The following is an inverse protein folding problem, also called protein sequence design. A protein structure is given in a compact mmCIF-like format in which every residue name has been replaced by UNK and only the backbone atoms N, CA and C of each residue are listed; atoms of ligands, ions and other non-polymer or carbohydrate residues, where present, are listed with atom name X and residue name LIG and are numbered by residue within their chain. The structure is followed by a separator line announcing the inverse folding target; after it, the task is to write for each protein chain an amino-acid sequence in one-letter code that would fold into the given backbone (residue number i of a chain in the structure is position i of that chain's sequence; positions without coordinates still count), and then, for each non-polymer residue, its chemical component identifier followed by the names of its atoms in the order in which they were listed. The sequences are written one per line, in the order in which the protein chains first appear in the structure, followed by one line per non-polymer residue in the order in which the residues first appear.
data_IF_687328734217
#
_entry.id   IF_687328734217
#
_cell.length_a   1.000
_cell.length_b   1.000
_cell.length_c   1.000
_cell.angle_alpha   90.00
_cell.angle_beta   90.00
_cell.angle_gamma   90.00
#
_symmetry.space_group_name_H-M   'P 1'
#
loop_
_entity.id
_entity.type
_entity.pdbx_description
1 polymer ?
#
# COMPACT_ATOMS: atom_id res chain seq x y z
N UNK A 1 -18.49 -10.44 -2.02
CA UNK A 1 -17.50 -10.62 -2.44
C UNK A 1 -16.60 -10.07 -3.75
N UNK A 2 -17.16 -10.65 -5.02
CA UNK A 2 -17.11 -10.44 -5.72
C UNK A 2 -17.35 -9.12 -6.22
N UNK A 3 -18.63 -7.95 -6.38
CA UNK A 3 -18.61 -6.82 -6.55
C UNK A 3 -17.65 -5.45 -6.26
N UNK A 4 -17.13 -5.61 -5.22
CA UNK A 4 -16.17 -4.95 -4.73
C UNK A 4 -14.77 -5.09 -5.24
N UNK A 5 -14.10 -6.24 -6.31
CA UNK A 5 -12.93 -6.24 -6.66
C UNK A 5 -13.68 -5.78 -8.51
N UNK A 6 -14.73 -6.25 -8.75
CA UNK A 6 -15.25 -5.27 -10.16
C UNK A 6 -15.09 -3.89 -10.22
N UNK A 7 -15.79 -3.29 -9.14
CA UNK A 7 -16.10 -1.78 -9.69
C UNK A 7 -14.34 -0.96 -8.97
N UNK A 8 -13.57 -2.11 -8.46
CA UNK A 8 -12.17 -1.39 -8.33
C UNK A 8 -11.28 -1.96 -9.35
N UNK A 9 -11.27 -2.86 -10.28
CA UNK A 9 -10.50 -2.60 -11.61
C UNK A 9 -11.72 -2.01 -12.59
N UNK A 10 -12.97 -1.66 -12.20
CA UNK A 10 -13.38 -0.84 -13.36
C UNK A 10 -13.14 0.96 -13.33
N UNK A 11 -12.98 1.14 -11.90
CA UNK A 11 -11.99 2.10 -11.48
C UNK A 11 -11.12 2.65 -11.93
N UNK A 12 -10.15 1.92 -11.79
CA UNK A 12 -8.92 1.57 -12.35
C UNK A 12 -8.50 2.14 -13.52
N UNK A 13 -9.25 1.01 -14.61
CA UNK A 13 -9.64 1.11 -16.14
C UNK A 13 -9.75 2.55 -16.76
N UNK A 14 -11.02 3.41 -16.02
CA UNK A 14 -11.02 4.44 -16.30
C UNK A 14 -9.68 5.66 -16.18
N UNK A 15 -9.25 5.17 -14.87
CA UNK A 15 -7.96 6.12 -14.90
C UNK A 15 -6.83 6.09 -15.77
N UNK A 16 -6.74 5.00 -16.04
CA UNK A 16 -6.09 4.26 -17.58
C UNK A 16 -6.33 5.41 -18.73
N UNK A 17 -7.41 5.44 -18.65
CA UNK A 17 -8.04 6.41 -20.09
C UNK A 17 -7.48 7.95 -20.01
N UNK A 18 -7.49 8.32 -19.09
CA UNK A 18 -7.04 9.59 -18.49
C UNK A 18 -5.80 10.23 -19.02
N UNK A 19 -4.87 9.76 -19.17
CA UNK A 19 -3.39 9.97 -19.90
C UNK A 19 -3.27 10.29 -21.38
N UNK A 20 -4.32 8.95 -22.22
CA UNK A 20 -4.45 9.41 -23.68
C UNK A 20 -5.85 10.48 -23.65
N UNK A 21 -6.64 10.55 -23.16
CA UNK A 21 -7.35 11.45 -23.75
C UNK A 21 -6.57 13.23 -23.17
N UNK A 22 -5.66 13.17 -22.02
CA UNK A 22 -4.66 14.48 -21.98
C UNK A 22 -4.03 14.43 -23.37
N UNK A 23 -3.24 13.40 -23.58
CA UNK A 23 -2.50 13.38 -24.76
C UNK A 23 -3.44 14.04 -26.05
N UNK A 24 -4.47 13.75 -26.04
CA UNK A 24 -5.43 14.68 -27.55
C UNK A 24 -5.52 15.72 -26.81
N UNK A 25 -5.83 16.08 -25.52
CA UNK A 25 -5.64 17.67 -25.29
C UNK A 25 -4.54 18.47 -26.09
N UNK A 26 -3.58 17.64 -25.56
CA UNK A 26 -1.76 18.35 -25.88
C UNK A 26 -1.95 18.41 -27.38
N UNK A 27 -2.37 17.48 -28.16
CA UNK A 27 -1.94 17.16 -29.97
C UNK A 27 -2.77 18.31 -30.61
N UNK A 28 -4.16 18.15 -30.25
CA UNK A 28 -5.23 18.65 -31.22
C UNK A 28 -5.57 19.92 -30.66
N UNK A 29 -5.88 19.67 -29.62
CA UNK A 29 -6.15 20.97 -28.21
C UNK A 29 -5.33 22.29 -28.80
N UNK A 30 -4.26 22.44 -28.00
CA UNK A 30 -2.90 22.93 -27.46
C UNK A 30 -2.38 23.18 -28.68
N UNK A 31 -1.66 22.19 -29.26
CA UNK A 31 -0.67 22.13 -31.09
C UNK A 31 -1.50 23.13 -32.03
N UNK A 32 -3.10 22.77 -32.04
CA UNK A 32 -3.61 23.39 -33.56
C UNK A 32 -4.72 24.77 -32.72
N UNK A 33 -4.26 24.92 -32.00
CA UNK A 33 -5.65 25.85 -30.92
C UNK A 33 -6.65 25.58 -30.72
N UNK A 34 -7.16 24.64 -31.32
CA UNK A 34 -8.75 24.27 -31.48
C UNK A 34 -9.06 24.44 -29.73
N UNK A 35 -9.82 25.55 -29.13
CA UNK A 35 -10.82 25.15 -27.95
C UNK A 35 -11.74 24.79 -28.00
N UNK A 36 -12.40 24.30 -28.84
CA UNK A 36 -13.53 23.38 -28.76
C UNK A 36 -13.09 22.40 -28.73
N UNK A 37 -12.15 21.66 -28.71
CA UNK A 37 -11.39 20.49 -28.74
C UNK A 37 -11.42 20.69 -27.51
N UNK A 38 -10.36 21.50 -26.72
CA UNK A 38 -9.99 21.02 -25.37
C UNK A 38 -11.35 21.50 -24.42
N UNK A 39 -12.23 22.08 -24.94
CA UNK A 39 -13.07 22.01 -23.69
C UNK A 39 -14.39 20.66 -23.87
N UNK A 40 -13.91 19.92 -25.02
CA UNK A 40 -15.17 18.65 -24.97
C UNK A 40 -13.99 17.52 -23.75
N UNK A 41 -12.74 17.43 -24.57
CA UNK A 41 -11.53 16.68 -24.01
C UNK A 41 -11.79 17.17 -21.87
N UNK A 42 -11.99 18.29 -21.56
CA UNK A 42 -11.49 18.86 -20.39
C UNK A 42 -12.90 17.81 -19.90
N UNK A 43 -14.32 18.44 -20.40
CA UNK A 43 -15.75 17.24 -20.36
C UNK A 43 -15.61 16.07 -20.39
N UNK A 44 -14.75 15.43 -21.13
CA UNK A 44 -14.49 13.81 -20.89
C UNK A 44 -14.26 13.56 -19.91
N UNK A 45 -12.89 14.33 -19.72
CA UNK A 45 -11.86 13.53 -18.30
C UNK A 45 -12.64 13.95 -16.97
N UNK A 46 -13.50 15.36 -16.95
CA UNK A 46 -14.66 15.65 -15.89
C UNK A 46 -15.92 13.99 -15.71
N UNK A 47 -16.04 13.96 -16.98
CA UNK A 47 -17.09 12.53 -16.41
C UNK A 47 -16.16 11.29 -16.67
N UNK A 48 -14.93 10.80 -17.14
CA UNK A 48 -14.49 9.82 -16.32
C UNK A 48 -13.99 10.12 -14.67
N UNK A 49 -13.70 11.22 -14.30
CA UNK A 49 -13.28 11.30 -12.90
C UNK A 49 -14.98 11.08 -12.42
N UNK A 50 -16.10 11.38 -12.86
CA UNK A 50 -17.22 11.55 -12.23
C UNK A 50 -17.48 10.00 -12.09
N UNK A 51 -17.49 9.29 -13.16
CA UNK A 51 -17.90 7.91 -13.08
C UNK A 51 -16.41 7.05 -12.28
N UNK A 52 -15.40 7.19 -12.07
CA UNK A 52 -14.34 6.89 -11.35
C UNK A 52 -14.50 6.88 -10.46
N UNK A 53 -15.45 8.15 -9.71
CA UNK A 53 -15.66 8.37 -8.29
C UNK A 53 -17.15 7.53 -7.77
N UNK A 54 -18.02 7.44 -8.52
CA UNK A 54 -18.95 6.73 -8.35
C UNK A 54 -18.76 5.01 -8.40
N UNK A 55 -17.62 4.46 -8.96
CA UNK A 55 -17.64 3.57 -8.95
C UNK A 55 -16.20 2.80 -7.36
N UNK A 56 -15.38 4.14 -7.45
CA UNK A 56 -14.88 3.98 -6.00
C UNK A 56 -15.81 4.07 -4.80
N UNK A 57 -16.56 5.12 -4.93
CA UNK A 57 -17.75 4.50 -3.83
C UNK A 57 -18.30 3.36 -3.69
N UNK A 58 -19.07 2.74 -4.39
CA UNK A 58 -19.58 1.53 -4.74
C UNK A 58 -18.22 0.61 -4.15
N UNK A 59 -17.33 0.56 -5.03
CA UNK A 59 -15.99 -0.84 -4.05
C UNK A 59 -15.74 -0.63 -2.52
N UNK A 60 -15.78 0.62 -2.50
CA UNK A 60 -16.01 1.26 -0.79
C UNK A 60 -16.78 0.35 -0.28
N UNK A 61 -17.81 0.46 -0.62
CA UNK A 61 -19.23 0.11 -0.01
C UNK A 61 -19.36 -1.34 0.09
N UNK A 62 -19.18 -2.22 -0.74
CA UNK A 62 -18.99 -3.85 -1.09
C UNK A 62 -18.33 -4.37 -0.48
N UNK A 63 -16.38 -3.53 -0.20
CA UNK A 63 -15.40 -4.00 0.50
C UNK A 63 -15.67 -4.32 1.98
N UNK A 64 -16.00 -2.83 2.51
CA UNK A 64 -16.71 -2.39 4.01
C UNK A 64 -17.65 -3.56 4.40
N UNK A 65 -18.72 -3.33 3.90
CA UNK A 65 -19.86 -4.91 3.69
C UNK A 65 -19.11 -6.08 4.08
N UNK A 66 -18.77 -6.50 2.66
CA UNK A 66 -17.94 -7.87 2.83
C UNK A 66 -16.93 -7.82 4.11
N UNK A 67 -15.82 -7.15 4.40
CA UNK A 67 -14.99 -7.22 5.86
C UNK A 67 -15.72 -7.50 7.01
N UNK A 68 -16.66 -6.75 6.65
CA UNK A 68 -17.83 -6.66 7.93
C UNK A 68 -18.60 -8.08 7.81
N UNK A 69 -18.98 -8.37 7.40
CA UNK A 69 -19.96 -9.81 6.98
C UNK A 69 -19.18 -10.94 7.39
N UNK A 70 -18.00 -10.65 6.93
CA UNK A 70 -16.93 -11.61 6.86
C UNK A 70 -16.37 -12.04 8.75
N UNK A 71 -16.22 -11.05 9.15
CA UNK A 71 -15.57 -10.62 11.03
C UNK A 71 -17.06 -11.37 11.53
N UNK A 72 -18.29 -10.84 10.88
CA UNK A 72 -19.61 -11.68 11.65
C UNK A 72 -19.57 -13.14 12.06
N UNK A 73 -19.37 -13.33 10.66
CA UNK A 73 -19.35 -14.80 10.07
C UNK A 73 -18.30 -15.68 10.90
N UNK A 74 -17.06 -14.97 11.07
CA UNK A 74 -15.82 -16.05 11.76
C UNK A 74 -16.00 -15.79 13.38
N UNK A 75 -16.94 -14.73 14.13
CA UNK A 75 -16.92 -14.65 14.87
C UNK A 75 -17.79 -15.56 15.64
N UNK A 76 -19.20 -16.07 15.19
CA UNK A 76 -20.25 -16.84 15.06
C UNK A 76 -19.61 -18.18 14.88
N UNK A 77 -18.80 -18.78 13.73
CA UNK A 77 -17.81 -19.82 13.80
C UNK A 77 -17.17 -20.39 14.95
N UNK A 78 -16.54 -19.25 15.35
CA UNK A 78 -15.10 -19.44 16.39
C UNK A 78 -15.97 -19.29 18.11
N UNK A 79 -17.25 -18.86 18.07
CA UNK A 79 -17.99 -19.15 19.39
C UNK A 79 -18.96 -20.37 19.64
N UNK A 80 -18.98 -20.82 18.11
CA UNK A 80 -19.72 -22.17 17.96
C UNK A 80 -18.73 -22.95 18.52
N UNK A 81 -17.55 -23.00 18.12
CA UNK A 81 -16.46 -24.02 17.97
C UNK A 81 -15.94 -23.97 19.68
N UNK A 82 -15.45 -22.71 20.47
CA UNK A 82 -15.41 -22.49 22.13
C UNK A 82 -16.49 -23.43 22.76
N UNK A 83 -18.08 -23.27 22.11
CA UNK A 83 -18.94 -24.17 23.34
C UNK A 83 -18.83 -25.31 23.19
N UNK A 84 -18.08 -25.89 22.29
CA UNK A 84 -17.77 -27.16 22.09
C UNK A 84 -16.35 -28.19 22.63
N UNK A 85 -15.75 -26.95 23.30
CA UNK A 85 -14.31 -27.25 23.93
C UNK A 85 -14.39 -28.01 25.55
N UNK A 86 -13.55 -29.14 25.47
CA UNK A 86 -13.71 -29.67 26.96
C UNK A 86 -13.32 -28.34 28.00
N UNK A 87 -14.08 -28.34 29.30
CA UNK A 87 -12.98 -27.32 30.49
C UNK A 87 -11.39 -27.48 30.41
N UNK A 88 -11.11 -28.57 30.24
CA UNK A 88 -9.24 -28.39 30.47
C UNK A 88 -8.83 -27.82 29.38
N UNK A 89 -9.35 -27.93 27.95
CA UNK A 89 -8.88 -26.99 26.87
C UNK A 89 -9.09 -25.61 26.74
N UNK A 90 -10.47 -25.22 27.42
CA UNK A 90 -10.62 -24.24 27.87
C UNK A 90 -9.83 -23.07 29.17
N UNK A 91 -9.73 -24.39 29.89
CA UNK A 91 -8.76 -23.35 30.71
C UNK A 91 -7.04 -23.49 30.59
N UNK A 92 -6.81 -24.38 29.72
CA UNK A 92 -5.59 -24.31 28.55
C UNK A 92 -5.38 -23.55 28.08
N UNK A 93 -5.88 -22.51 27.19
CA UNK A 93 -6.67 -21.49 26.38
C UNK A 93 -6.37 -20.01 26.90
N UNK A 94 -7.00 -20.16 27.99
CA UNK A 94 -7.37 -19.04 29.04
C UNK A 94 -8.50 -18.19 28.47
N UNK A 95 -9.60 -18.30 29.39
CA UNK A 95 -10.57 -17.12 28.69
C UNK A 95 -10.17 -15.97 28.13
N UNK A 96 -9.19 -15.08 28.81
CA UNK A 96 -8.47 -13.68 28.45
C UNK A 96 -8.33 -14.03 26.93
N UNK A 97 -7.40 -14.73 26.10
CA UNK A 97 -6.84 -15.29 25.36
C UNK A 97 -8.13 -15.63 24.57
N UNK A 98 -9.11 -16.19 24.51
CA UNK A 98 -10.16 -16.36 23.71
C UNK A 98 -11.06 -15.13 23.78
N UNK A 99 -10.99 -14.30 24.41
CA UNK A 99 -11.91 -12.77 24.46
C UNK A 99 -11.35 -12.34 23.46
N UNK A 100 -9.27 -12.00 23.52
CA UNK A 100 -8.56 -11.32 22.95
C UNK A 100 -8.90 -11.83 21.22
N UNK A 101 -8.64 -13.26 20.76
CA UNK A 101 -9.20 -13.60 19.73
C UNK A 101 -10.75 -13.70 19.05
N UNK A 102 -11.58 -13.27 19.74
CA UNK A 102 -12.62 -12.97 19.72
C UNK A 102 -12.76 -10.98 19.06
N UNK A 103 -12.04 -10.68 19.58
CA UNK A 103 -12.31 -9.21 19.55
C UNK A 103 -11.21 -8.44 18.50
N UNK A 104 -10.00 -8.37 19.10
CA UNK A 104 -8.85 -7.79 18.70
C UNK A 104 -8.20 -8.77 17.40
N UNK A 105 -8.27 -9.78 17.42
CA UNK A 105 -7.74 -10.20 16.38
C UNK A 105 -8.78 -10.76 15.05
N UNK A 106 -9.94 -10.80 15.49
CA UNK A 106 -10.81 -10.57 14.41
C UNK A 106 -11.43 -9.25 13.39
N UNK A 107 -11.11 -8.33 14.92
CA UNK A 107 -10.47 -6.90 13.65
C UNK A 107 -9.50 -6.51 13.15
N UNK A 108 -8.65 -7.02 13.70
CA UNK A 108 -7.40 -6.85 12.46
C UNK A 108 -7.51 -7.63 11.19
N UNK A 109 -8.16 -9.60 11.33
CA UNK A 109 -8.50 -9.95 10.14
C UNK A 109 -9.32 -8.91 9.15
N UNK A 110 -10.53 -8.71 10.02
CA UNK A 110 -11.29 -7.43 9.29
C UNK A 110 -11.09 -6.47 8.51
N UNK A 111 -10.45 -5.72 9.14
CA UNK A 111 -9.19 -4.91 8.29
C UNK A 111 -8.12 -5.68 7.36
N UNK A 112 -7.45 -6.29 7.22
CA UNK A 112 -6.91 -7.02 6.79
C UNK A 112 -7.84 -7.22 5.08
N UNK A 113 -9.03 -7.99 5.01
CA UNK A 113 -9.75 -8.30 4.22
C UNK A 113 -10.24 -6.82 3.47
N UNK A 114 -10.56 -5.97 4.25
CA UNK A 114 -11.04 -4.70 3.65
C UNK A 114 -9.52 -4.25 3.22
N UNK A 115 -8.76 -4.04 3.47
CA UNK A 115 -7.42 -3.99 2.60
C UNK A 115 -6.77 -4.23 1.46
N UNK A 116 -7.26 -5.72 1.33
CA UNK A 116 -7.04 -6.92 0.00
C UNK A 116 -8.04 -6.32 -0.70
N UNK A 117 -9.26 -6.40 -0.62
CA UNK A 117 -10.27 -5.80 -1.39
C UNK A 117 -9.91 -4.60 -1.54
N UNK A 118 -9.92 -3.84 -1.13
CA UNK A 118 -9.56 -2.24 -1.67
C UNK A 118 -8.36 -1.67 -2.51
N UNK A 119 -7.16 -2.30 -1.82
CA UNK A 119 -6.15 -1.62 -1.95
C UNK A 119 -5.47 -2.76 -2.71
N UNK A 120 -4.84 -3.98 -2.23
CA UNK A 120 -4.04 -4.56 -3.42
C UNK A 120 -4.65 -5.64 -4.36
N UNK A 121 -5.37 -5.29 -4.94
CA UNK A 121 -6.07 -6.24 -6.29
C UNK A 121 -5.97 -4.80 -7.35
N UNK A 122 -6.08 -3.63 -6.74
CA UNK A 122 -5.78 -2.43 -7.40
C UNK A 122 -4.58 -2.24 -8.25
N UNK A 123 -3.86 -2.68 -7.24
CA UNK A 123 -1.80 -2.02 -7.74
C UNK A 123 -1.58 -2.51 -8.81
N UNK A 124 -1.82 -3.91 -9.20
CA UNK A 124 -1.03 -4.91 -10.10
C UNK A 124 -2.08 -4.24 -11.76
N UNK A 125 -3.37 -4.47 -11.19
CA UNK A 125 -3.92 -4.09 -12.72
C UNK A 125 -3.47 -2.78 -13.04
N UNK A 126 -3.58 -1.58 -12.53
CA UNK A 126 -2.94 -0.32 -13.23
C UNK A 126 -1.41 -0.81 -13.64
N UNK A 127 -0.62 -1.01 -12.44
CA UNK A 127 1.00 -1.37 -13.19
C UNK A 127 1.09 -1.98 -13.84
N UNK A 128 0.38 -3.53 -14.28
CA UNK A 128 0.41 -3.83 -16.10
C UNK A 128 -0.44 -3.33 -16.79
N UNK A 129 -1.93 -2.58 -16.18
CA UNK A 129 -2.65 -1.79 -17.52
C UNK A 129 -1.61 -0.80 -17.77
N UNK A 130 -1.22 -0.04 -17.30
CA UNK A 130 -0.19 1.09 -17.42
C UNK A 130 0.84 0.59 -18.49
N UNK A 131 1.68 -0.35 -18.46
CA UNK A 131 2.78 -1.00 -19.10
C UNK A 131 1.65 -1.37 -20.36
N UNK A 132 0.97 -1.95 -20.61
CA UNK A 132 0.14 -2.45 -21.60
C UNK A 132 -0.24 -0.88 -22.53
N UNK A 133 -0.56 -0.29 -21.75
CA UNK A 133 -1.46 0.95 -22.53
C UNK A 133 -0.21 2.00 -23.00
N UNK A 134 0.77 2.20 -22.65
CA UNK A 134 2.07 2.40 -23.34
C UNK A 134 2.75 1.52 -24.16
N UNK A 135 2.38 0.44 -24.52
CA UNK A 135 3.21 -0.64 -25.61
C UNK A 135 1.98 -0.32 -26.90
N UNK A 136 0.65 0.53 -26.29
CA UNK A 136 0.08 0.65 -27.56
C UNK A 136 0.26 2.18 -27.86
N UNK A 137 0.66 3.29 -27.03
CA UNK A 137 1.66 4.44 -27.53
C UNK A 137 2.83 3.89 -28.78
N UNK A 138 3.78 3.60 -27.96
CA UNK A 138 5.04 3.08 -28.69
C UNK A 138 6.01 2.17 -28.09
N UNK A 139 6.25 0.95 -28.91
CA UNK A 139 6.67 0.00 -28.60
C UNK A 139 8.47 -0.07 -27.85
N UNK A 140 9.18 1.35 -28.37
CA UNK A 140 10.20 1.50 -28.17
C UNK A 140 10.46 2.11 -26.96
N UNK A 141 9.75 3.52 -26.81
CA UNK A 141 9.47 4.40 -25.42
C UNK A 141 8.69 3.11 -24.31
N UNK A 142 8.06 2.04 -24.53
CA UNK A 142 7.51 1.28 -23.77
C UNK A 142 8.86 0.03 -23.15
N UNK A 143 9.69 0.07 -23.62
CA UNK A 143 10.71 -0.90 -23.35
C UNK A 143 11.17 -0.44 -21.83
N UNK A 144 10.99 1.15 -21.79
CA UNK A 144 11.81 1.48 -20.23
C UNK A 144 10.69 0.88 -19.38
N UNK A 145 9.69 0.90 -19.41
CA UNK A 145 8.62 0.23 -18.14
C UNK A 145 8.77 -1.34 -18.15
N UNK A 146 9.60 -2.02 -19.07
CA UNK A 146 9.90 -3.45 -18.77
C UNK A 146 11.33 -3.81 -18.44
N UNK A 147 11.76 -2.52 -18.18
CA UNK A 147 13.44 -2.03 -16.82
C UNK A 147 12.93 -1.83 -15.81
N UNK A 148 12.23 -0.73 -15.62
CA UNK A 148 11.97 0.11 -14.24
C UNK A 148 10.99 -0.88 -13.49
N UNK A 149 9.63 -1.04 -14.10
CA UNK A 149 9.10 -2.24 -13.15
C UNK A 149 9.79 -2.84 -12.30
N UNK A 150 10.56 -4.71 -12.99
CA UNK A 150 11.37 -5.18 -12.06
C UNK A 150 12.28 -4.43 -11.67
N UNK A 151 12.89 -3.21 -12.04
CA UNK A 151 13.93 -2.88 -10.92
C UNK A 151 13.12 -2.40 -10.00
N UNK A 152 12.21 -1.78 -10.16
CA UNK A 152 11.26 -0.94 -8.65
C UNK A 152 10.79 -2.32 -7.86
N UNK A 153 10.48 -3.45 -8.11
CA UNK A 153 10.20 -4.38 -7.87
C UNK A 153 11.33 -5.19 -6.87
N UNK A 154 11.85 -5.16 -7.07
CA UNK A 154 13.48 -5.90 -6.64
C UNK A 154 13.92 -4.81 -5.23
N UNK A 155 13.59 -3.27 -5.18
CA UNK A 155 13.94 -2.55 -4.65
C UNK A 155 13.23 -2.45 -3.78
N UNK A 156 11.39 -2.60 -4.09
CA UNK A 156 10.59 -2.87 -2.71
C UNK A 156 10.53 -4.05 -1.96
N UNK A 157 10.82 -5.42 -2.84
CA UNK A 157 10.71 -6.06 -2.28
C UNK A 157 11.80 -6.53 -1.31
N UNK A 158 12.74 -6.11 -2.44
CA UNK A 158 14.32 -6.13 -1.38
C UNK A 158 14.09 -5.73 0.48
N UNK A 159 13.78 -4.63 0.24
CA UNK A 159 13.72 -3.86 1.50
C UNK A 159 12.48 -3.91 2.56
N UNK A 160 11.22 -4.93 1.81
CA UNK A 160 10.46 -5.47 2.37
C UNK A 160 10.78 -6.81 3.19
N UNK A 161 11.78 -7.74 2.36
CA UNK A 161 12.50 -8.57 2.96
C UNK A 161 13.14 -8.41 4.36
N UNK A 162 13.97 -7.87 4.11
CA UNK A 162 15.20 -7.17 5.22
C UNK A 162 14.25 -6.34 6.41
N UNK A 163 13.15 -5.62 6.32
CA UNK A 163 12.48 -4.59 7.08
C UNK A 163 11.43 -5.24 7.89
N UNK A 164 10.75 -6.01 7.74
CA UNK A 164 9.70 -7.50 8.00
C UNK A 164 10.12 -8.05 8.99
N UNK A 165 11.05 -8.98 9.53
CA UNK A 165 11.93 -9.55 10.11
C UNK A 165 12.64 -8.69 10.93
N UNK A 166 13.07 -7.20 10.77
CA UNK A 166 13.67 -6.44 12.32
C UNK A 166 12.57 -5.77 12.69
N UNK A 167 11.04 -5.68 12.13
CA UNK A 167 9.38 -4.98 12.68
C UNK A 167 9.84 -6.48 13.36
N UNK A 168 9.53 -7.29 13.14
CA UNK A 168 9.36 -8.17 14.32
C UNK A 168 10.80 -8.02 15.64
N UNK A 169 11.45 -8.25 15.25
CA UNK A 169 12.65 -7.48 16.78
C UNK A 169 12.21 -6.85 17.19
N UNK A 170 12.11 -5.80 16.66
CA UNK A 170 11.36 -4.36 17.26
C UNK A 170 9.99 -4.63 18.43
N UNK A 171 9.40 -5.50 17.77
CA UNK A 171 8.42 -5.55 18.41
C UNK A 171 7.97 -6.44 19.76
N UNK A 172 9.46 -7.50 19.70
CA UNK A 172 9.57 -8.74 20.61
C UNK A 172 9.99 -7.38 21.61
N UNK A 173 11.25 -6.59 21.25
CA UNK A 173 12.30 -5.67 22.70
C UNK A 173 11.32 -4.63 23.46
N UNK A 174 9.65 -4.08 22.51
CA UNK A 174 9.11 -3.54 23.07
C UNK A 174 7.80 -4.68 24.34
N UNK A 175 7.41 -5.62 23.47
CA UNK A 175 7.34 -6.93 24.66
C UNK A 175 7.94 -7.22 25.85
N UNK A 176 9.40 -7.18 26.01
CA UNK A 176 10.54 -7.37 27.16
C UNK A 176 9.83 -5.96 27.95
N UNK A 177 10.20 -4.60 26.83
CA UNK A 177 9.70 -3.30 28.35
C UNK A 177 8.03 -3.53 28.62
N UNK A 178 7.27 -3.70 27.67
CA UNK A 178 5.95 -4.14 28.66
C UNK A 178 5.86 -5.01 29.15
N UNK A 179 6.55 -6.29 29.36
CA UNK A 179 6.50 -7.37 30.39
C UNK A 179 7.15 -6.71 31.91
N UNK A 180 8.40 -5.74 31.92
CA UNK A 180 9.00 -5.41 32.87
C UNK A 180 8.14 -3.79 33.31
N UNK A 181 7.48 -3.31 32.71
CA UNK A 181 6.50 -2.23 33.32
C UNK A 181 5.58 -2.79 34.16
N UNK A 182 5.07 -3.96 33.64
CA UNK A 182 4.32 -4.72 34.21
C UNK A 182 4.48 -5.19 35.54
N UNK A 183 5.62 -6.28 35.30
CA UNK A 183 6.13 -6.12 36.79
C UNK A 183 6.49 -5.81 37.62
N UNK A 184 7.58 -4.27 37.36
CA UNK A 184 7.45 -3.10 38.08
C UNK A 184 6.39 -2.91 38.70
N UNK A 185 4.85 -2.36 37.98
CA UNK A 185 3.85 -1.93 38.59
C UNK A 185 3.05 -2.68 39.60
N UNK A 186 2.94 -4.03 39.37
CA UNK A 186 2.63 -5.03 40.08
C UNK A 186 3.41 -5.27 41.48
N UNK A 187 5.06 -5.20 41.39
CA UNK A 187 6.03 -5.43 42.22
C UNK A 187 6.44 -4.74 43.42
N UNK A 188 5.62 -2.66 42.89
CA UNK A 188 5.84 -1.60 43.56
C UNK A 188 6.16 -1.98 44.82
N UNK A 189 5.74 -2.41 45.79
CA UNK A 189 5.85 -2.55 47.23
C UNK A 189 6.91 -3.12 47.70
N UNK A 190 7.45 -4.39 46.83
CA UNK A 190 8.43 -5.42 47.23
C UNK A 190 9.53 -4.35 46.61
N UNK A 191 9.92 -3.82 45.35
CA UNK A 191 10.72 -2.47 44.64
C UNK A 191 11.33 -1.56 46.26
N UNK A 192 9.92 -0.95 46.82
CA UNK A 192 10.27 -0.13 47.81
C UNK A 192 10.63 -0.44 48.88
N UNK A 193 10.26 -1.98 49.37
CA UNK A 193 10.39 -2.35 50.50
C UNK A 193 11.91 -2.78 50.32
N UNK A 194 12.68 -3.19 49.62
CA UNK A 194 14.41 -3.40 49.51
C UNK A 194 14.99 -2.38 48.58
N UNK A 195 14.15 -0.91 48.47
CA UNK A 195 15.32 0.03 48.20
C UNK A 195 15.91 0.18 46.96
N UNK A 196 14.93 -0.66 46.10
CA UNK A 196 16.10 -1.47 44.49
C UNK A 196 15.04 -0.38 43.58
N UNK A 197 15.04 0.67 43.57
CA UNK A 197 14.46 1.70 42.16
C UNK A 197 14.97 2.06 41.67
N UNK A 198 16.39 1.93 41.91
CA UNK A 198 17.75 2.71 40.48
C UNK A 198 18.00 2.04 40.01
N UNK A 199 17.68 0.45 40.25
CA UNK A 199 18.30 -1.01 39.94
C UNK A 199 17.04 -0.95 38.70
N UNK A 200 15.71 -1.60 39.17
CA UNK A 200 14.66 -1.45 38.33
C UNK A 200 14.82 -0.07 37.16
N UNK A 201 14.96 1.09 37.23
CA UNK A 201 15.28 2.49 36.66
C UNK A 201 15.80 1.94 35.62
N UNK A 202 17.11 1.76 36.38
CA UNK A 202 18.77 1.31 35.30
C UNK A 202 18.29 0.05 34.53
N UNK A 203 17.48 -0.85 34.73
CA UNK A 203 17.36 -1.63 33.58
C UNK A 203 16.35 -1.23 32.69
N UNK A 204 15.17 -0.90 33.12
CA UNK A 204 14.42 -0.04 31.94
C UNK A 204 14.85 0.73 30.80
N UNK A 205 16.23 1.35 31.60
CA UNK A 205 16.63 2.31 30.49
C UNK A 205 17.44 1.43 29.57
N UNK A 206 17.95 0.52 30.25
CA UNK A 206 19.17 -0.29 29.34
C UNK A 206 17.95 -1.11 28.16
N UNK A 207 16.95 -1.43 28.44
CA UNK A 207 15.45 -2.11 27.71
C UNK A 207 15.32 -0.84 26.85
N UNK A 208 15.04 0.33 27.18
CA UNK A 208 14.60 1.30 26.33
C UNK A 208 15.34 1.77 25.19
N UNK A 209 16.94 1.64 25.73
CA UNK A 209 17.80 2.03 24.51
C UNK A 209 17.97 0.87 23.56
N UNK A 210 18.11 -0.09 23.62
CA UNK A 210 17.48 -1.59 23.06
C UNK A 210 16.66 -1.64 22.20
N UNK A 211 15.08 -1.28 22.72
CA UNK A 211 14.38 -0.76 21.62
C UNK A 211 14.79 0.53 20.77
N UNK A 212 14.87 1.39 21.29
CA UNK A 212 15.34 2.67 20.41
C UNK A 212 16.35 2.80 19.00
N UNK A 213 17.75 1.85 19.53
CA UNK A 213 18.24 1.15 18.47
C UNK A 213 18.04 0.22 17.66
N UNK A 214 16.96 -0.13 18.15
CA UNK A 214 16.98 -1.36 16.81
C UNK A 214 15.25 -0.82 16.08
N UNK A 215 14.75 0.22 16.56
CA UNK A 215 13.40 1.12 15.90
C UNK A 215 14.26 2.09 14.66
N UNK A 216 16.01 2.73 15.46
CA UNK A 216 16.28 3.87 14.47
C UNK A 216 16.78 2.96 13.33
N UNK A 217 17.31 1.50 13.68
CA UNK A 217 18.28 0.66 12.38
C UNK A 217 16.79 0.47 11.35
N UNK A 218 15.81 0.36 12.06
CA UNK A 218 14.92 -0.52 11.02
C UNK A 218 14.39 1.27 10.28
N UNK A 219 14.45 2.27 11.07
CA UNK A 219 14.00 3.54 10.43
C UNK A 219 14.99 4.07 9.41
N UNK A 220 16.06 3.54 9.18
CA UNK A 220 17.42 4.16 8.56
C UNK A 220 16.94 3.26 7.37
N UNK A 221 16.82 1.95 7.34
CA UNK A 221 16.69 1.05 6.69
C UNK A 221 15.28 1.34 5.54
N UNK A 222 14.27 1.62 5.98
CA UNK A 222 13.49 1.89 5.63
C UNK A 222 13.29 3.60 5.05
N UNK A 223 13.92 4.15 5.44
CA UNK A 223 13.98 6.07 4.72
C UNK A 223 14.40 5.84 3.88
N UNK A 224 15.83 5.29 3.08
CA UNK A 224 16.08 4.87 2.01
C UNK A 224 15.21 4.28 0.97
N UNK A 225 14.00 3.59 1.29
CA UNK A 225 13.39 3.11 0.34
C UNK A 225 12.50 4.44 -0.71
N UNK A 226 12.24 5.96 -0.21
CA UNK A 226 12.03 6.81 -1.20
C UNK A 226 12.55 7.03 -1.70
N UNK A 227 13.57 7.84 -1.17
CA UNK A 227 14.29 8.40 -2.22
C UNK A 227 15.13 7.30 -3.46
N UNK A 228 15.40 6.40 -3.17
CA UNK A 228 15.45 4.87 -3.84
C UNK A 228 14.76 4.84 -5.22
N UNK A 229 12.99 4.52 -4.80
CA UNK A 229 12.03 4.53 -6.10
C UNK A 229 11.96 5.84 -6.36
N UNK A 230 12.18 7.02 -5.83
CA UNK A 230 11.81 8.62 -6.78
C UNK A 230 13.18 8.63 -7.44
N UNK A 231 14.00 8.06 -7.36
CA UNK A 231 15.20 8.37 -7.94
C UNK A 231 15.35 7.55 -9.50
N UNK A 232 15.20 6.14 -9.09
CA UNK A 232 14.40 5.28 -10.23
C UNK A 232 13.70 5.86 -11.45
N UNK A 233 12.55 6.12 -10.73
CA UNK A 233 11.21 6.72 -11.31
C UNK A 233 11.87 8.06 -12.24
N UNK A 234 12.71 9.36 -11.91
CA UNK A 234 12.41 10.66 -12.20
C UNK A 234 14.35 9.73 -13.58
N UNK A 235 15.00 9.33 -13.59
CA UNK A 235 15.81 8.59 -14.78
C UNK A 235 14.58 7.84 -15.22
N UNK A 236 14.09 7.40 -15.10
CA UNK A 236 13.20 6.48 -16.20
C UNK A 236 12.17 7.53 -16.83
N UNK A 237 11.72 8.26 -16.22
CA UNK A 237 11.09 9.66 -16.71
C UNK A 237 12.28 10.16 -17.54
N UNK A 238 13.35 10.59 -17.36
CA UNK A 238 14.72 11.59 -18.15
C UNK A 238 14.79 10.29 -19.54
N UNK A 239 14.93 9.40 -19.43
CA UNK A 239 14.91 8.14 -20.06
C UNK A 239 13.81 8.30 -21.72
N UNK A 240 12.68 7.93 -21.10
CA UNK A 240 11.51 8.17 -21.69
C UNK A 240 11.09 9.74 -22.54
N UNK A 241 11.49 10.74 -21.52
CA UNK A 241 11.75 12.03 -22.54
C UNK A 241 12.85 12.32 -23.21
N UNK A 242 13.85 11.36 -23.10
CA UNK A 242 15.02 11.41 -24.03
C UNK A 242 14.43 10.56 -25.42
N UNK A 243 14.61 9.43 -25.14
CA UNK A 243 13.57 8.75 -26.27
C UNK A 243 12.53 9.12 -26.91
N UNK A 244 11.65 9.49 -26.39
CA UNK A 244 10.21 10.27 -26.92
C UNK A 244 10.61 11.37 -27.59
N UNK A 245 10.88 12.39 -27.05
CA UNK A 245 12.31 13.59 -27.76
C UNK A 245 12.76 13.03 -29.79
N UNK A 246 13.43 12.61 -29.49
CA UNK A 246 14.27 11.45 -31.15
C UNK A 246 12.65 11.12 -31.60
N UNK A 247 11.65 9.96 -30.99
CA UNK A 247 10.82 9.61 -32.05
C UNK A 247 9.58 10.97 -32.29
N UNK A 248 8.88 11.70 -31.67
CA UNK A 248 8.83 12.77 -32.12
C UNK A 248 9.39 13.68 -33.24
N UNK A 249 10.35 13.88 -33.01
CA UNK A 249 11.50 14.04 -34.01
C UNK A 249 11.21 13.50 -35.54
N UNK A 250 11.28 12.20 -35.16
CA UNK A 250 11.23 11.05 -36.28
C UNK A 250 9.35 10.97 -37.41
N UNK A 251 9.04 12.09 -36.43
CA UNK A 251 7.46 11.77 -36.66
C UNK A 251 6.57 10.44 -35.99
N UNK A 252 7.19 9.63 -35.52
CA UNK A 252 6.75 8.39 -35.08
C UNK A 252 5.46 8.57 -33.79
N UNK A 253 6.04 9.44 -33.03
CA UNK A 253 4.64 9.65 -31.69
C UNK A 253 4.48 11.60 -31.81
N UNK A 254 3.64 11.55 -31.28
CA UNK A 254 2.81 12.87 -30.81
C UNK A 254 3.57 13.17 -29.72
N UNK A 255 4.08 14.82 -29.18
CA UNK A 255 4.24 15.04 -27.73
C UNK A 255 3.42 15.03 -27.06
N UNK A 256 2.23 14.82 -27.06
CA UNK A 256 0.97 14.18 -26.42
C UNK A 256 1.10 12.21 -25.70
N UNK A 257 1.52 11.76 -26.77
CA UNK A 257 2.17 10.59 -26.48
C UNK A 257 3.05 10.27 -25.61
N UNK A 258 4.07 11.19 -25.61
CA UNK A 258 5.40 11.65 -24.56
C UNK A 258 4.77 11.80 -22.92
N UNK A 259 3.96 12.65 -22.68
CA UNK A 259 2.96 13.06 -21.68
C UNK A 259 2.33 12.38 -21.10
N UNK A 260 1.37 11.12 -21.82
CA UNK A 260 0.61 10.26 -21.39
C UNK A 260 1.78 9.44 -20.71
N UNK A 261 2.80 8.77 -21.65
CA UNK A 261 3.80 8.09 -21.05
C UNK A 261 4.64 8.42 -20.05
N UNK A 262 4.67 9.56 -19.53
CA UNK A 262 5.21 10.02 -17.97
C UNK A 262 4.16 10.17 -17.16
N UNK A 263 3.05 10.37 -17.56
CA UNK A 263 1.55 10.01 -16.67
C UNK A 263 1.65 8.96 -16.26
N UNK A 264 1.87 7.83 -17.07
CA UNK A 264 1.86 6.06 -16.86
C UNK A 264 2.57 5.87 -16.00
N UNK A 265 4.38 6.54 -16.05
CA UNK A 265 5.07 6.39 -15.21
C UNK A 265 4.91 6.28 -14.04
N UNK A 266 4.52 8.21 -13.54
CA UNK A 266 4.03 8.35 -12.26
C UNK A 266 3.10 7.82 -11.66
N UNK A 267 1.79 7.38 -12.15
CA UNK A 267 0.64 6.39 -11.84
C UNK A 267 1.52 4.81 -10.91
N UNK A 268 2.60 4.10 -11.62
CA UNK A 268 3.44 3.30 -11.31
C UNK A 268 3.95 3.51 -9.55
N UNK A 269 4.54 4.96 -9.89
CA UNK A 269 5.30 4.89 -8.41
C UNK A 269 4.29 4.84 -7.41
N UNK A 270 3.04 5.76 -8.10
CA UNK A 270 2.03 6.06 -6.83
C UNK A 270 1.72 4.70 -6.39
N UNK A 271 1.04 3.66 -7.15
CA UNK A 271 0.75 2.47 -6.75
C UNK A 271 1.62 0.93 -6.79
N UNK A 272 2.97 1.52 -6.32
CA UNK A 272 4.23 0.53 -5.88
C UNK A 272 4.38 0.78 -4.99
N UNK A 273 4.13 1.53 -4.33
CA UNK A 273 4.76 2.36 -3.14
C UNK A 273 3.79 2.62 -2.19
#
# INVERSE_FOLDING_TARGET
CIIAPLFKLLEALFELFIPIVMASVVDKGIALGDKQHIYRMCGLMALLGLIGLTCSLIAQYYSAKASVGFAVKLRSALMKHIQTFSFTEADTIGTSTLVTRMTADINQLQTGVNMVLRLFLRSPFIVFGAMIMSFTIDVKSATTFCVTIPLLCVVVFGIMAVTVPLYKKVQSNLDKIMLSTRENLSGVRVVRAFSNEDTEVHSFLENNSILEKSQLYVARISAIMNPLTYSIINISTAVIIYVGAIRVDTGAITQGDVMALINYMSQILVELI
#
